data_IF_411852510422
#
_entry.id   IF_411852510422
#
_cell.length_a   1.000
_cell.length_b   1.000
_cell.length_c   1.000
_cell.angle_alpha   90.00
_cell.angle_beta   90.00
_cell.angle_gamma   90.00
#
_symmetry.space_group_name_H-M   'P 1'
#
loop_
_entity.id
_entity.type
_entity.pdbx_description
1 polymer ?
#
# COMPACT_ATOMS: atom_id res chain seq x y z
N UNK A 1 15.93 -21.90 11.32
CA UNK A 1 16.96 -21.19 10.10
C UNK A 1 17.31 -20.38 10.21
N UNK A 2 18.54 -19.79 10.14
CA UNK A 2 19.76 -18.77 9.49
C UNK A 2 19.12 -18.04 8.46
N UNK A 3 18.08 -16.70 8.70
CA UNK A 3 18.16 -15.77 7.13
C UNK A 3 19.59 -15.46 6.38
N UNK A 4 19.84 -15.99 5.81
CA UNK A 4 21.04 -15.90 5.29
C UNK A 4 20.93 -14.04 4.27
N UNK A 5 19.98 -14.10 4.05
CA UNK A 5 19.66 -12.66 3.59
C UNK A 5 18.65 -11.82 4.12
N UNK A 6 19.20 -10.32 4.24
CA UNK A 6 18.92 -9.18 5.24
C UNK A 6 17.30 -8.89 4.46
N UNK A 7 16.32 -9.24 5.29
CA UNK A 7 14.87 -8.91 4.76
C UNK A 7 14.72 -6.79 4.24
N UNK A 8 15.40 -6.38 4.82
CA UNK A 8 15.44 -5.00 4.58
C UNK A 8 16.51 -4.52 2.75
N UNK A 9 17.25 -5.33 2.74
CA UNK A 9 18.07 -5.11 1.52
C UNK A 9 17.30 -6.02 0.32
N UNK A 10 16.72 -6.81 0.65
CA UNK A 10 16.03 -7.71 -0.15
C UNK A 10 14.52 -6.95 -0.86
N UNK A 11 13.96 -6.54 0.24
CA UNK A 11 12.70 -5.27 -0.01
C UNK A 11 13.12 -4.38 -1.22
N UNK A 12 14.12 -3.43 -0.46
CA UNK A 12 14.25 -2.85 -1.38
C UNK A 12 15.07 -2.66 -2.39
N UNK A 13 15.41 -3.80 -3.06
CA UNK A 13 15.94 -4.42 -4.39
C UNK A 13 14.56 -4.69 -5.24
N UNK A 14 13.66 -5.60 -4.32
CA UNK A 14 12.47 -5.74 -5.23
C UNK A 14 11.30 -4.45 -5.72
N UNK A 15 11.63 -3.47 -4.33
CA UNK A 15 10.85 -1.92 -5.10
C UNK A 15 11.78 -1.35 -5.76
N UNK A 16 12.90 -1.09 -5.68
CA UNK A 16 13.66 -0.42 -7.01
C UNK A 16 13.44 -1.44 -8.34
N UNK A 17 13.41 -2.32 -8.57
CA UNK A 17 13.54 -3.54 -9.20
C UNK A 17 11.50 -3.13 -10.09
N UNK A 18 11.01 -3.48 -9.05
CA UNK A 18 9.42 -3.12 -9.32
C UNK A 18 9.56 -1.74 -9.95
N UNK A 19 9.99 -0.63 -9.02
CA UNK A 19 9.36 0.61 -9.92
C UNK A 19 10.45 1.00 -10.92
N UNK A 20 11.35 0.40 -11.63
CA UNK A 20 11.82 0.49 -12.64
C UNK A 20 11.04 -0.29 -13.02
N UNK A 21 10.47 -1.45 -13.47
CA UNK A 21 9.30 -2.69 -14.22
C UNK A 21 8.48 -1.69 -14.68
N UNK A 22 7.50 -1.17 -13.47
CA UNK A 22 6.52 -0.50 -13.50
C UNK A 22 6.09 1.00 -14.08
N UNK A 23 7.33 1.49 -14.14
CA UNK A 23 7.29 2.78 -14.67
C UNK A 23 7.97 2.72 -16.47
N UNK A 24 9.00 2.10 -16.57
CA UNK A 24 9.65 1.77 -17.74
C UNK A 24 9.42 0.69 -18.41
N UNK A 25 8.49 -0.28 -18.03
CA UNK A 25 8.72 -1.31 -18.73
C UNK A 25 7.91 -1.23 -19.83
N UNK A 26 7.03 -0.31 -20.54
CA UNK A 26 6.41 -0.44 -21.43
C UNK A 26 7.61 -0.14 -22.34
N UNK A 27 8.56 1.18 -22.17
CA UNK A 27 9.25 1.58 -22.74
C UNK A 27 10.45 0.26 -23.17
N UNK A 28 10.54 -0.57 -21.95
CA UNK A 28 11.97 -1.41 -22.24
C UNK A 28 11.64 -2.52 -22.98
N UNK A 29 10.39 -3.00 -22.81
CA UNK A 29 9.55 -4.33 -23.69
C UNK A 29 8.73 -4.02 -25.24
N UNK A 30 8.90 -2.61 -25.55
CA UNK A 30 8.13 -2.21 -26.34
C UNK A 30 6.16 -2.29 -26.70
N UNK A 31 6.62 -3.05 -25.51
CA UNK A 31 4.63 -3.49 -25.25
C UNK A 31 3.92 -2.09 -24.52
N UNK A 32 2.93 -1.17 -25.33
CA UNK A 32 2.46 -0.24 -25.07
C UNK A 32 0.92 -0.37 -24.74
N UNK A 33 0.07 0.53 -23.91
CA UNK A 33 -1.70 -0.06 -23.43
C UNK A 33 -2.37 -0.15 -24.47
N UNK A 34 -2.39 0.39 -25.48
CA UNK A 34 -3.24 0.14 -26.42
C UNK A 34 -3.36 -0.84 -27.22
N UNK A 35 -2.51 -2.26 -26.93
CA UNK A 35 -2.58 -3.43 -27.22
C UNK A 35 -2.95 -4.75 -25.77
N UNK A 36 -3.57 -3.71 -24.90
CA UNK A 36 -4.17 -4.67 -23.51
C UNK A 36 -4.69 -5.92 -24.32
N UNK A 37 -4.12 -7.00 -23.88
CA UNK A 37 -5.10 -8.38 -23.97
C UNK A 37 -6.03 -8.74 -23.92
N UNK A 38 -6.45 -7.41 -22.26
CA UNK A 38 -7.76 -7.44 -22.43
C UNK A 38 -8.06 -6.61 -21.47
N UNK A 39 -9.13 -5.53 -21.50
CA UNK A 39 -9.54 -4.58 -20.12
C UNK A 39 -10.15 -4.88 -18.66
N UNK A 40 -9.99 -6.05 -18.24
CA UNK A 40 -10.54 -6.77 -17.55
C UNK A 40 -9.45 -7.42 -16.83
N UNK A 41 -8.27 -7.38 -17.52
CA UNK A 41 -6.91 -7.56 -16.75
C UNK A 41 -6.62 -6.44 -15.49
N UNK A 42 -6.39 -7.03 -14.87
CA UNK A 42 -5.80 -6.29 -13.40
C UNK A 42 -4.52 -5.46 -14.03
N UNK A 43 -4.74 -3.81 -13.88
CA UNK A 43 -3.41 -2.94 -14.31
C UNK A 43 -2.71 -2.68 -12.56
N UNK A 44 -1.22 -2.47 -13.00
CA UNK A 44 -0.48 -2.18 -11.86
C UNK A 44 0.31 -1.46 -11.74
N UNK A 45 0.20 -0.77 -12.49
CA UNK A 45 0.67 1.29 -12.66
C UNK A 45 -0.35 2.06 -13.54
N UNK A 46 -0.11 3.22 -13.39
CA UNK A 46 -1.05 3.99 -13.84
C UNK A 46 -1.38 4.10 -15.30
N UNK A 47 -2.84 4.13 -15.95
CA UNK A 47 -3.07 4.30 -17.28
C UNK A 47 -2.91 5.41 -18.48
N UNK A 48 -2.35 6.04 -17.45
CA UNK A 48 -2.76 7.67 -18.13
C UNK A 48 -1.44 8.07 -18.77
N UNK A 49 -0.15 7.11 -18.34
CA UNK A 49 0.84 7.55 -19.50
C UNK A 49 0.98 6.44 -20.72
N UNK A 50 1.28 6.82 -21.82
CA UNK A 50 1.10 6.59 -23.03
C UNK A 50 2.20 5.50 -23.16
N UNK A 51 2.94 5.71 -22.02
CA UNK A 51 4.89 5.38 -22.09
C UNK A 51 4.78 4.32 -21.02
N UNK A 52 3.52 3.96 -19.86
CA UNK A 52 3.70 3.43 -18.96
C UNK A 52 3.35 1.93 -18.62
N UNK A 53 3.36 1.20 -18.58
CA UNK A 53 1.94 0.04 -18.24
C UNK A 53 1.48 -0.02 -17.13
N UNK A 54 0.57 -0.65 -17.36
CA UNK A 54 -0.53 -0.80 -16.67
C UNK A 54 -0.48 -1.34 -15.36
N UNK A 55 -0.45 -0.92 -14.53
CA UNK A 55 -1.47 -1.98 -13.20
C UNK A 55 -2.23 -2.25 -12.45
N UNK A 56 -2.89 -0.70 -12.51
CA UNK A 56 -3.47 -0.01 -11.30
C UNK A 56 -5.09 -1.11 -11.48
N UNK A 57 -5.50 -1.97 -10.18
CA UNK A 57 -7.10 -2.44 -10.18
C UNK A 57 -8.62 -1.24 -10.53
N UNK A 58 -8.05 -0.25 -9.98
CA UNK A 58 -9.47 0.62 -9.68
C UNK A 58 -9.50 1.66 -11.27
N UNK A 59 -8.42 1.46 -11.78
CA UNK A 59 -8.75 1.77 -13.20
C UNK A 59 -10.10 1.22 -14.19
N UNK A 60 -10.03 -0.41 -13.96
CA UNK A 60 -10.97 -1.30 -14.86
C UNK A 60 -12.51 -1.50 -13.95
N UNK A 61 -12.11 -0.96 -12.61
CA UNK A 61 -12.90 -1.22 -11.96
C UNK A 61 -14.07 0.29 -12.39
N UNK A 62 -13.52 1.28 -12.27
CA UNK A 62 -14.13 2.78 -12.46
C UNK A 62 -14.89 2.70 -13.59
N UNK A 63 -14.16 2.38 -14.97
CA UNK A 63 -14.23 2.34 -16.17
C UNK A 63 -15.58 1.33 -16.03
N UNK A 64 -15.38 -0.07 -15.37
CA UNK A 64 -16.62 -0.92 -16.01
C UNK A 64 -17.94 -0.37 -14.84
N UNK A 65 -17.75 0.41 -14.25
CA UNK A 65 -18.94 0.81 -13.58
C UNK A 65 -19.44 1.77 -14.14
N UNK A 66 -18.63 2.59 -15.04
CA UNK A 66 -18.90 3.76 -15.45
C UNK A 66 -19.79 3.15 -16.78
N UNK A 67 -19.09 2.49 -17.74
CA UNK A 67 -19.36 2.28 -19.50
C UNK A 67 -20.19 0.82 -19.49
N UNK A 68 -19.58 -0.10 -18.27
CA UNK A 68 -20.73 -1.20 -18.26
C UNK A 68 -22.22 -1.62 -17.74
N UNK A 69 -21.81 -1.25 -16.41
CA UNK A 69 -22.68 -1.56 -15.42
C UNK A 69 -23.76 0.31 -15.55
N UNK A 70 -23.58 0.97 -15.25
CA UNK A 70 -24.29 2.09 -15.57
C UNK A 70 -24.76 2.27 -17.07
N UNK A 71 -24.38 2.09 -17.92
CA UNK A 71 -25.26 2.13 -19.47
C UNK A 71 -26.01 0.77 -18.79
N UNK A 72 -25.89 -0.29 -18.54
CA UNK A 72 -26.34 -1.70 -18.53
C UNK A 72 -27.83 -1.21 -17.97
N UNK A 73 -27.89 -0.53 -16.68
CA UNK A 73 -29.20 -0.11 -15.98
C UNK A 73 -29.80 0.73 -16.54
N UNK A 74 -29.39 1.63 -17.32
CA UNK A 74 -30.22 2.93 -17.96
C UNK A 74 -30.88 2.18 -19.04
N UNK A 75 -30.41 1.62 -19.92
CA UNK A 75 -30.40 0.64 -21.13
C UNK A 75 -31.45 0.12 -21.36
N UNK A 76 -32.04 -0.69 -19.96
CA UNK A 76 -32.40 -1.80 -20.07
C UNK A 76 -31.85 -2.84 -20.56
N UNK A 77 -30.74 -2.73 -20.45
CA UNK A 77 -29.30 -4.14 -20.82
C UNK A 77 -29.63 -5.27 -19.97
N UNK A 78 -28.87 -5.84 -20.82
CA UNK A 78 -28.90 -8.01 -19.83
C UNK A 78 -28.23 -7.06 -18.69
N UNK A 79 -28.32 -7.45 -17.75
CA UNK A 79 -27.58 -6.95 -16.26
C UNK A 79 -26.60 -8.17 -16.41
N UNK A 80 -26.80 -8.91 -16.31
CA UNK A 80 -25.64 -10.26 -16.40
C UNK A 80 -24.47 -10.07 -17.20
N UNK A 81 -24.86 -9.11 -18.16
CA UNK A 81 -23.63 -9.20 -19.42
C UNK A 81 -22.77 -7.59 -19.15
N UNK A 82 -23.90 -6.98 -17.74
CA UNK A 82 -22.78 -5.61 -17.66
C UNK A 82 -22.04 -5.94 -16.49
N UNK A 83 -22.31 -6.96 -15.32
CA UNK A 83 -22.16 -7.38 -14.43
C UNK A 83 -20.27 -8.26 -14.58
N UNK A 84 -20.48 -9.04 -15.43
CA UNK A 84 -19.86 -10.13 -16.05
C UNK A 84 -18.20 -9.29 -16.06
N UNK A 85 -17.96 -8.40 -16.67
CA UNK A 85 -16.27 -7.89 -16.56
C UNK A 85 -16.36 -7.59 -15.39
N UNK A 86 -16.97 -6.80 -14.59
CA UNK A 86 -16.35 -6.45 -13.22
C UNK A 86 -15.76 -7.84 -12.31
N UNK A 87 -16.84 -8.76 -12.34
CA UNK A 87 -16.59 -10.10 -12.11
C UNK A 87 -15.31 -10.71 -12.09
N UNK A 88 -15.23 -10.70 -13.80
CA UNK A 88 -13.95 -11.22 -13.94
C UNK A 88 -12.47 -10.10 -13.35
N UNK A 89 -12.63 -9.04 -13.23
CA UNK A 89 -11.74 -8.20 -12.74
C UNK A 89 -11.35 -8.51 -11.42
N UNK A 90 -12.24 -8.79 -10.43
CA UNK A 90 -12.66 -8.69 -9.37
C UNK A 90 -11.59 -10.21 -9.10
N UNK A 91 -12.33 -11.61 -9.68
CA UNK A 91 -11.72 -12.51 -10.18
C UNK A 91 -10.21 -12.68 -10.18
N UNK A 92 -9.31 -12.14 -10.77
CA UNK A 92 -8.26 -11.94 -11.65
C UNK A 92 -8.06 -11.04 -10.09
N UNK A 93 -8.40 -10.29 -9.72
CA UNK A 93 -7.64 -9.87 -8.58
C UNK A 93 -7.58 -10.45 -7.17
N UNK A 94 -8.60 -11.67 -7.06
CA UNK A 94 -8.68 -12.09 -6.52
C UNK A 94 -7.60 -13.17 -5.95
N UNK A 95 -7.16 -13.63 -7.34
CA UNK A 95 -6.23 -14.71 -7.71
C UNK A 95 -4.63 -14.09 -7.09
N UNK A 96 -4.64 -12.87 -7.85
CA UNK A 96 -3.66 -11.57 -6.98
C UNK A 96 -3.21 -11.85 -5.75
N UNK A 97 -4.68 -11.55 -5.04
CA UNK A 97 -4.37 -11.45 -3.54
C UNK A 97 -4.42 -11.74 -2.86
N UNK A 98 -4.59 -13.44 -3.42
CA UNK A 98 -4.47 -14.52 -2.39
C UNK A 98 -3.05 -15.17 -2.35
N UNK A 99 -2.59 -15.07 -4.06
CA UNK A 99 -0.78 -15.35 -3.96
C UNK A 99 -0.34 -14.59 -2.88
N UNK A 100 -0.37 -13.32 -3.35
CA UNK A 100 0.83 -11.78 -2.38
C UNK A 100 -0.02 -11.29 -1.81
N UNK A 101 -1.35 -11.62 -1.49
CA UNK A 101 -1.89 -11.28 0.11
C UNK A 101 -1.57 -9.34 -0.08
N UNK A 102 -1.34 -8.89 1.24
CA UNK A 102 -1.13 -7.26 0.84
C UNK A 102 0.61 -6.79 0.85
N UNK A 103 1.39 -8.34 0.45
CA UNK A 103 2.94 -7.59 -0.18
C UNK A 103 3.00 -6.61 -1.29
N UNK A 104 1.86 -7.17 -2.19
CA UNK A 104 1.91 -5.37 -2.99
C UNK A 104 2.47 -4.61 -3.06
N UNK A 105 1.50 -3.84 -1.99
CA UNK A 105 1.73 -2.77 -1.18
C UNK A 105 3.06 -2.31 -0.52
N UNK A 106 3.51 -3.43 0.25
CA UNK A 106 4.72 -3.07 0.72
C UNK A 106 6.21 -3.41 0.05
N UNK A 107 6.20 -4.30 -1.33
CA UNK A 107 6.94 -4.37 -2.12
C UNK A 107 7.12 -4.29 -3.82
N UNK A 108 5.97 -4.07 -3.65
CA UNK A 108 6.10 -3.68 -5.32
C UNK A 108 5.72 -2.43 -5.81
N UNK A 109 4.12 -2.25 -4.64
CA UNK A 109 3.76 -0.27 -5.34
C UNK A 109 5.09 0.87 -5.18
N UNK A 110 5.20 1.48 -6.44
CA UNK A 110 5.73 2.76 -6.98
C UNK A 110 5.60 3.58 -6.02
N UNK A 111 4.35 4.19 -5.76
CA UNK A 111 3.89 4.81 -4.73
C UNK A 111 4.43 4.72 -3.11
N UNK A 112 4.26 3.33 -2.73
CA UNK A 112 4.63 3.04 -1.78
C UNK A 112 6.38 3.22 -1.50
N UNK A 113 6.95 3.21 -2.30
CA UNK A 113 8.02 2.67 -2.70
C UNK A 113 8.96 4.47 -2.39
N UNK A 114 8.30 5.49 -2.94
CA UNK A 114 8.71 6.98 -3.49
C UNK A 114 8.45 7.61 -2.08
N UNK A 115 7.19 6.88 -1.17
CA UNK A 115 6.76 7.67 -0.04
C UNK A 115 7.92 7.10 1.18
N UNK A 116 8.37 5.91 0.78
CA UNK A 116 9.83 5.26 1.52
C UNK A 116 10.95 6.37 1.11
N UNK A 117 11.39 6.64 0.36
CA UNK A 117 12.71 7.38 -0.39
C UNK A 117 12.53 9.07 0.26
N UNK A 118 11.20 9.63 0.13
CA UNK A 118 10.89 10.91 0.89
C UNK A 118 11.06 10.70 2.17
N UNK A 119 11.21 9.64 3.12
CA UNK A 119 10.85 9.42 4.63
C UNK A 119 12.43 9.68 4.83
N UNK A 120 12.92 8.89 3.93
CA UNK A 120 14.16 8.95 4.15
C UNK A 120 15.18 9.94 4.28
N UNK A 121 14.92 10.59 3.29
CA UNK A 121 15.14 12.38 2.78
C UNK A 121 14.46 13.14 3.81
N UNK A 122 13.64 13.27 4.60
CA UNK A 122 13.04 13.62 5.45
C UNK A 122 13.56 13.50 6.89
N UNK A 123 13.71 12.16 7.16
CA UNK A 123 15.26 11.94 8.38
C UNK A 123 16.19 12.78 8.18
N UNK A 124 16.82 12.48 6.83
CA UNK A 124 18.37 12.83 6.69
C UNK A 124 18.59 14.66 7.15
N UNK A 125 17.51 14.98 6.57
CA UNK A 125 17.22 16.32 7.03
C UNK A 125 16.45 16.87 8.20
N UNK A 126 16.46 16.09 9.32
CA UNK A 126 15.80 16.33 10.42
C UNK A 126 14.40 16.95 10.50
N UNK A 127 13.93 16.79 10.04
CA UNK A 127 12.19 16.68 9.67
C UNK A 127 11.54 15.97 10.02
N UNK A 128 11.62 15.00 10.40
CA UNK A 128 10.62 13.93 10.64
C UNK A 128 10.94 14.02 12.00
N UNK A 129 9.68 15.01 12.81
CA UNK A 129 9.34 14.85 14.11
C UNK A 129 8.58 13.73 14.72
N UNK A 130 7.47 12.81 14.19
CA UNK A 130 6.87 12.13 14.52
C UNK A 130 7.08 10.49 14.33
N UNK A 131 7.68 10.03 14.90
CA UNK A 131 8.27 8.34 14.51
C UNK A 131 6.98 7.62 14.87
N UNK A 132 5.87 7.33 15.50
CA UNK A 132 4.84 7.13 15.70
C UNK A 132 3.70 7.94 16.08
N UNK A 133 2.42 7.64 14.80
CA UNK A 133 1.64 8.53 15.04
C UNK A 133 0.22 8.06 16.07
N UNK A 134 -0.29 8.75 16.88
CA UNK A 134 -1.41 8.41 18.44
C UNK A 134 -2.09 7.52 17.79
N UNK A 135 -2.55 6.11 18.56
CA UNK A 135 -3.58 5.22 18.40
C UNK A 135 -4.70 5.51 17.90
N UNK A 136 -5.39 6.89 18.71
CA UNK A 136 -6.61 7.43 18.38
C UNK A 136 -6.19 8.10 16.67
N UNK A 137 -5.67 8.67 16.33
CA UNK A 137 -5.71 9.12 14.95
C UNK A 137 -5.28 8.49 13.96
N UNK A 138 -4.50 7.11 14.45
CA UNK A 138 -4.51 6.04 13.06
C UNK A 138 -6.09 5.62 13.37
N UNK A 139 -6.86 5.49 14.38
CA UNK A 139 -7.99 4.53 14.33
C UNK A 139 -9.02 5.30 13.54
N UNK A 140 -9.07 6.95 14.02
CA UNK A 140 -9.95 8.00 12.88
C UNK A 140 -9.26 7.76 11.69
N UNK A 141 -8.54 7.38 11.15
CA UNK A 141 -8.38 7.62 10.02
C UNK A 141 -8.29 6.82 8.91
N UNK A 142 -8.34 5.53 9.83
CA UNK A 142 -8.79 4.00 8.73
C UNK A 142 -9.93 3.92 8.13
N UNK A 143 -10.66 4.23 9.10
CA UNK A 143 -11.85 4.73 7.81
C UNK A 143 -12.24 5.22 6.62
N UNK A 144 -11.25 5.91 6.44
CA UNK A 144 -11.20 7.02 5.37
C UNK A 144 -10.84 6.24 3.94
N UNK A 145 -9.66 4.95 3.68
CA UNK A 145 -10.15 4.50 2.60
C UNK A 145 -10.84 3.63 2.38
N UNK A 146 -11.79 3.22 3.34
CA UNK A 146 -13.14 2.69 2.89
C UNK A 146 -14.43 3.38 2.02
N UNK A 147 -14.21 4.75 2.73
CA UNK A 147 -15.02 6.08 2.23
C UNK A 147 -14.84 6.54 0.61
N UNK A 148 -13.60 6.23 0.48
CA UNK A 148 -12.98 6.81 -0.67
C UNK A 148 -13.21 5.80 -1.62
N UNK A 149 -12.92 4.69 -1.11
CA UNK A 149 -13.27 3.28 -2.34
C UNK A 149 -14.95 3.26 -2.37
N UNK A 150 -15.83 2.87 -1.41
CA UNK A 150 -16.99 3.01 -2.16
C UNK A 150 -17.80 4.53 -2.81
N UNK A 151 -17.05 5.51 -2.34
CA UNK A 151 -17.77 6.56 -2.95
C UNK A 151 -17.01 7.69 -4.49
N UNK A 152 -15.32 7.18 -4.48
CA UNK A 152 -14.98 7.52 -5.16
C UNK A 152 -14.46 6.22 -6.64
N UNK A 153 -14.78 5.20 -6.21
CA UNK A 153 -13.99 4.45 -7.04
C UNK A 153 -15.71 3.39 -7.63
N UNK A 154 -16.18 3.58 -6.41
CA UNK A 154 -17.68 2.46 -7.49
C UNK A 154 -19.05 3.63 -7.21
N UNK A 155 -19.61 4.66 -6.33
CA UNK A 155 -20.45 5.37 -6.40
C UNK A 155 -20.64 6.25 -7.71
N UNK A 156 -19.52 6.87 -7.58
CA UNK A 156 -19.14 8.09 -8.31
C UNK A 156 -19.40 7.57 -10.01
N UNK A 157 -18.41 6.71 -10.33
CA UNK A 157 -18.38 6.11 -11.97
C UNK A 157 -19.88 5.47 -12.29
N UNK A 158 -20.09 4.82 -10.94
CA UNK A 158 -21.58 4.29 -11.70
C UNK A 158 -22.57 5.54 -11.41
N UNK A 159 -22.61 6.20 -10.90
CA UNK A 159 -23.92 7.55 -11.33
C UNK A 159 -23.88 7.80 -12.33
N UNK A 160 -22.36 8.24 -12.89
CA UNK A 160 -21.94 8.80 -14.12
C UNK A 160 -22.30 8.07 -15.48
N UNK A 161 -22.30 6.70 -15.06
CA UNK A 161 -22.53 5.63 -16.17
C UNK A 161 -24.14 5.65 -16.15
N UNK A 162 -24.91 6.02 -15.36
CA UNK A 162 -26.25 5.92 -15.23
C UNK A 162 -26.51 7.81 -16.03
N UNK A 163 -26.24 8.41 -16.13
CA UNK A 163 -26.28 9.63 -16.70
C UNK A 163 -26.53 10.87 -15.97
N UNK A 164 -26.37 10.52 -14.28
CA UNK A 164 -26.74 11.69 -13.29
C UNK A 164 -26.01 12.65 -12.90
N UNK A 165 -24.49 12.04 -13.92
CA UNK A 165 -23.38 13.27 -12.83
C UNK A 165 -22.53 13.39 -13.92
N UNK A 166 -21.49 14.20 -14.34
CA UNK A 166 -20.87 14.94 -15.58
C UNK A 166 -20.27 13.61 -15.91
N UNK A 167 -19.43 13.24 -17.31
CA UNK A 167 -18.77 11.93 -17.68
C UNK A 167 -17.35 12.07 -17.21
N UNK A 168 -16.97 13.50 -17.00
CA UNK A 168 -16.05 13.51 -16.45
C UNK A 168 -15.35 13.52 -14.86
N UNK A 169 -16.50 12.63 -14.46
CA UNK A 169 -16.93 12.17 -12.96
C UNK A 169 -16.31 10.32 -13.02
N UNK A 170 -16.40 9.83 -14.50
CA UNK A 170 -15.89 8.34 -14.39
C UNK A 170 -15.21 7.91 -13.89
N UNK A 171 -14.62 8.52 -13.33
CA UNK A 171 -13.01 7.75 -13.20
C UNK A 171 -12.05 9.18 -11.83
N UNK A 172 -13.17 9.26 -10.87
CA UNK A 172 -12.51 10.59 -10.06
C UNK A 172 -11.68 10.53 -9.34
N UNK A 173 -11.37 9.14 -9.02
CA UNK A 173 -10.00 8.52 -7.78
C UNK A 173 -8.86 8.83 -8.67
N UNK A 174 -8.82 8.16 -9.98
CA UNK A 174 -7.75 8.03 -10.56
C UNK A 174 -7.43 10.08 -10.81
N UNK A 175 -8.18 10.37 -11.26
CA UNK A 175 -7.84 12.03 -11.76
C UNK A 175 -7.19 12.81 -10.59
N UNK A 176 -7.23 12.24 -8.99
CA UNK A 176 -6.54 12.60 -8.44
C UNK A 176 -5.57 11.59 -7.38
N UNK A 177 -5.16 10.95 -8.05
CA UNK A 177 -4.44 10.10 -7.44
C UNK A 177 -3.07 10.42 -7.78
N UNK A 178 -2.32 10.44 -6.85
CA UNK A 178 -0.73 10.59 -6.65
C UNK A 178 0.04 9.86 -7.36
N UNK A 179 -0.39 8.54 -7.54
CA UNK A 179 0.81 7.47 -8.64
C UNK A 179 0.67 7.99 -9.73
N UNK A 180 -0.60 8.76 -9.92
CA UNK A 180 -0.76 8.80 -11.48
C UNK A 180 0.07 10.10 -12.17
N UNK A 181 0.73 11.28 -11.50
CA UNK A 181 1.04 12.06 -11.26
C UNK A 181 3.13 11.92 -11.30
N UNK A 182 2.81 10.83 -10.32
CA UNK A 182 4.47 10.42 -10.10
C UNK A 182 4.80 9.79 -11.23
N UNK A 183 4.25 8.10 -11.93
CA UNK A 183 4.29 7.65 -12.84
C UNK A 183 4.93 8.61 -14.18
N UNK A 184 4.24 9.88 -14.60
CA UNK A 184 4.26 10.02 -15.55
C UNK A 184 5.29 11.41 -15.34
N UNK A 185 5.34 11.67 -14.18
CA UNK A 185 6.83 12.57 -13.90
C UNK A 185 8.29 11.88 -13.83
N UNK A 186 7.82 10.37 -13.54
CA UNK A 186 9.28 9.80 -13.63
C UNK A 186 9.39 9.30 -15.03
N UNK A 187 8.55 9.45 -15.92
CA UNK A 187 8.71 9.33 -17.75
C UNK A 187 9.42 10.65 -18.15
N UNK A 188 9.35 11.43 -17.68
CA UNK A 188 9.47 12.65 -18.19
C UNK A 188 8.71 13.74 -19.22
N UNK A 189 6.90 13.04 -18.76
CA UNK A 189 5.71 14.02 -18.95
C UNK A 189 5.56 14.88 -17.94
N UNK A 190 4.99 16.04 -18.23
CA UNK A 190 4.50 16.82 -17.41
C UNK A 190 3.10 17.23 -17.45
N UNK A 191 2.65 16.70 -18.42
CA UNK A 191 0.96 16.95 -18.82
C UNK A 191 0.20 16.56 -17.61
N UNK A 192 0.44 16.03 -16.72
CA UNK A 192 -0.57 15.64 -15.49
C UNK A 192 -0.38 16.68 -14.71
N UNK A 193 0.47 17.45 -14.82
CA UNK A 193 0.39 18.94 -13.90
C UNK A 193 -0.10 19.79 -14.56
N UNK A 194 -0.70 20.11 -15.57
CA UNK A 194 -1.30 21.48 -16.27
C UNK A 194 -2.61 21.36 -15.90
N UNK A 195 -3.16 22.31 -15.85
CA UNK A 195 -4.80 22.60 -15.43
C UNK A 195 -5.39 22.19 -16.85
N UNK A 196 -6.02 21.19 -16.49
CA UNK A 196 -7.00 20.61 -17.85
C UNK A 196 -8.24 21.80 -17.50
N UNK A 197 -7.95 23.08 -18.56
CA UNK A 197 -9.18 23.91 -18.77
C UNK A 197 -10.70 23.72 -19.51
N UNK A 198 -10.81 22.62 -20.02
CA UNK A 198 -11.78 22.06 -20.75
C UNK A 198 -13.46 22.81 -20.15
N UNK A 199 -13.49 22.21 -18.81
CA UNK A 199 -14.60 22.52 -18.07
C UNK A 199 -14.38 22.61 -16.60
N UNK A 200 -15.14 23.22 -15.78
CA UNK A 200 -15.39 23.22 -14.35
C UNK A 200 -14.68 22.49 -14.00
N UNK A 201 -15.16 20.94 -14.05
CA UNK A 201 -15.28 19.82 -12.83
C UNK A 201 -13.37 19.73 -13.71
N UNK A 202 -12.89 19.54 -14.46
CA UNK A 202 -11.93 19.04 -14.90
C UNK A 202 -10.60 19.52 -14.68
N UNK A 203 -10.96 21.56 -14.24
CA UNK A 203 -10.14 22.32 -13.74
C UNK A 203 -10.21 22.09 -11.89
N UNK A 204 -11.20 21.19 -11.27
CA UNK A 204 -11.04 21.19 -10.01
C UNK A 204 -10.67 20.23 -9.83
N UNK A 205 -10.62 18.65 -10.73
CA UNK A 205 -10.08 17.51 -10.48
C UNK A 205 -8.45 18.04 -10.70
N UNK A 206 -8.09 18.56 -11.32
CA UNK A 206 -6.57 18.79 -11.56
C UNK A 206 -6.03 19.55 -10.34
N UNK A 207 -6.61 20.37 -9.87
CA UNK A 207 -6.52 21.35 -8.88
C UNK A 207 -5.80 20.54 -7.41
N UNK A 208 -7.02 19.97 -7.53
CA UNK A 208 -7.39 18.55 -6.34
C UNK A 208 -6.18 17.86 -6.29
N UNK A 209 -6.23 17.23 -7.67
CA UNK A 209 -4.89 16.27 -7.39
C UNK A 209 -3.58 16.79 -7.94
N UNK A 210 -3.26 18.08 -8.22
CA UNK A 210 -2.07 18.39 -7.84
C UNK A 210 -1.66 18.63 -5.99
N UNK A 211 -2.70 19.05 -5.80
CA UNK A 211 -2.66 19.86 -3.78
C UNK A 211 -2.52 18.15 -3.34
N UNK A 212 -3.64 17.19 -3.89
CA UNK A 212 -2.98 15.89 -3.36
C UNK A 212 -1.71 15.62 -3.03
N UNK A 213 -0.86 15.60 -4.75
CA UNK A 213 0.26 15.43 -4.56
C UNK A 213 1.44 16.31 -3.32
N UNK A 214 1.19 17.69 -3.91
CA UNK A 214 2.17 17.93 -3.23
C UNK A 214 2.17 18.05 -1.45
N UNK A 215 0.60 17.68 -1.43
CA UNK A 215 0.69 17.58 0.31
C UNK A 215 0.57 16.05 0.62
N UNK A 216 0.77 15.09 -0.28
CA UNK A 216 1.05 13.82 0.20
C UNK A 216 3.04 14.26 0.27
N UNK A 217 3.32 14.77 -0.40
CA UNK A 217 5.10 15.18 -0.54
C UNK A 217 5.56 15.36 0.76
N UNK A 218 5.17 16.68 1.12
CA UNK A 218 5.35 17.36 2.29
C UNK A 218 5.29 16.28 3.70
N UNK A 219 3.93 15.74 3.50
CA UNK A 219 3.71 14.63 4.37
C UNK A 219 4.17 13.43 4.46
N UNK A 220 5.25 12.93 4.11
CA UNK A 220 5.74 11.88 3.49
C UNK A 220 7.32 12.30 3.85
N UNK A 221 7.74 13.16 3.88
CA UNK A 221 8.52 13.58 4.48
C UNK A 221 9.03 13.99 6.36
N UNK A 222 7.86 14.27 6.67
CA UNK A 222 7.41 14.24 8.08
C UNK A 222 6.75 12.96 8.79
N UNK A 223 5.89 12.14 7.91
CA UNK A 223 5.37 11.15 8.73
C UNK A 223 5.61 9.95 7.57
N UNK A 224 5.18 8.48 8.51
CA UNK A 224 5.53 7.51 7.50
C UNK A 224 3.93 7.08 6.42
N UNK A 225 4.41 6.70 5.24
CA UNK A 225 3.63 6.81 4.55
C UNK A 225 2.20 7.20 5.00
N UNK A 226 1.61 8.62 4.66
CA UNK A 226 0.72 9.26 4.78
C UNK A 226 -0.54 8.74 4.04
N UNK A 227 0.22 8.75 2.33
CA UNK A 227 -1.17 8.28 2.00
C UNK A 227 -1.66 6.73 1.43
N UNK A 228 -0.77 5.81 1.99
CA UNK A 228 -1.02 4.58 1.70
C UNK A 228 -1.92 4.35 2.87
N UNK A 229 -2.24 5.37 3.84
CA UNK A 229 -3.42 5.13 5.07
C UNK A 229 -4.66 5.26 4.54
N UNK A 230 -5.10 6.52 3.31
CA UNK A 230 -6.16 6.54 3.19
C UNK A 230 -6.54 5.76 1.29
N UNK A 231 -4.97 5.31 0.75
CA UNK A 231 -5.45 4.51 -0.41
C UNK A 231 -6.66 3.61 -0.39
N UNK A 232 -7.32 3.59 -0.84
CA UNK A 232 -8.93 2.76 -1.26
C UNK A 232 -7.97 1.17 -2.29
N UNK A 233 -6.96 0.75 -2.59
CA UNK A 233 -6.29 0.26 -3.03
C UNK A 233 -6.15 -0.97 -1.76
N UNK A 234 -5.46 -0.21 -0.80
CA UNK A 234 -5.71 -0.55 0.91
C UNK A 234 -6.58 -1.41 1.36
N UNK A 235 -7.65 -0.46 0.85
CA UNK A 235 -8.55 -0.92 1.31
C UNK A 235 -9.34 -2.36 1.02
N UNK A 236 -9.21 -2.27 -0.39
CA UNK A 236 -9.83 -3.55 -1.24
C UNK A 236 -8.48 -4.89 -0.94
N UNK A 237 -7.61 -4.65 -0.91
CA UNK A 237 -6.53 -5.97 -0.15
C UNK A 237 -6.83 -6.31 0.98
N UNK A 238 -7.68 -5.41 1.78
CA UNK A 238 -8.62 -5.06 3.29
C UNK A 238 -9.58 -6.46 2.99
N UNK A 239 -10.20 -6.96 2.02
CA UNK A 239 -11.04 -8.07 1.85
C UNK A 239 -10.93 -9.06 2.01
N UNK A 240 -9.49 -9.26 1.31
CA UNK A 240 -9.09 -10.32 1.11
C UNK A 240 -7.88 -10.87 2.16
N UNK A 241 -7.42 -10.26 3.33
CA UNK A 241 -6.71 -10.59 4.20
C UNK A 241 -6.50 -11.57 5.09
N UNK A 242 -7.85 -12.74 4.85
CA UNK A 242 -8.08 -13.88 5.85
C UNK A 242 -7.30 -14.86 4.97
N UNK A 243 -7.84 -14.67 3.69
CA UNK A 243 -8.00 -15.56 2.40
C UNK A 243 -6.41 -15.78 1.83
N UNK A 244 -5.25 -14.86 2.01
CA UNK A 244 -4.09 -14.49 1.58
C UNK A 244 -3.15 -15.89 2.10
N UNK A 245 -2.14 -16.77 0.77
CA UNK A 245 -1.13 -17.34 1.38
C UNK A 245 0.10 -16.37 2.06
N UNK A 246 0.04 -15.18 1.54
CA UNK A 246 1.18 -14.89 2.59
C UNK A 246 0.66 -13.74 3.71
N UNK A 247 1.26 -14.12 4.79
CA UNK A 247 1.07 -13.79 6.28
C UNK A 247 1.72 -13.21 7.62
N UNK A 248 1.54 -12.40 8.01
CA UNK A 248 2.22 -12.52 9.06
C UNK A 248 1.48 -13.04 10.65
N UNK A 249 2.72 -13.91 10.96
CA UNK A 249 1.89 -14.81 11.70
C UNK A 249 2.94 -14.46 13.45
N UNK A 250 2.34 -14.45 14.21
CA UNK A 250 2.48 -14.03 15.48
C UNK A 250 2.32 -15.82 16.57
N UNK A 251 3.40 -16.16 16.79
CA UNK A 251 3.59 -17.45 17.63
C UNK A 251 3.77 -17.02 19.40
N UNK A 252 2.39 -17.02 19.66
CA UNK A 252 1.83 -16.89 21.00
C UNK A 252 3.15 -16.29 22.25
N UNK A 253 1.94 -15.90 23.22
CA UNK A 253 2.35 -15.38 24.63
C UNK A 253 3.66 -16.18 25.44
N UNK A 254 4.11 -17.22 25.48
CA UNK A 254 5.49 -17.11 26.52
C UNK A 254 6.72 -16.68 26.15
N UNK A 255 6.83 -16.35 24.47
CA UNK A 255 8.20 -16.32 24.03
C UNK A 255 7.81 -14.19 23.80
N UNK A 256 7.29 -13.69 23.93
CA UNK A 256 6.90 -12.55 23.57
C UNK A 256 6.53 -11.39 24.85
N UNK A 257 7.85 -10.79 24.88
CA UNK A 257 7.98 -9.89 26.05
C UNK A 257 6.92 -8.41 25.73
N UNK A 258 6.34 -8.43 25.05
CA UNK A 258 5.52 -6.78 25.06
C UNK A 258 6.73 -5.66 24.81
N UNK A 259 7.20 -6.20 24.49
CA UNK A 259 8.11 -4.77 24.08
C UNK A 259 7.57 -3.59 23.50
N UNK A 260 6.65 -4.11 22.15
CA UNK A 260 6.34 -2.73 20.97
C UNK A 260 7.12 -2.67 20.29
N UNK A 261 8.03 -2.70 20.40
CA UNK A 261 9.07 -2.65 18.87
C UNK A 261 8.53 -3.01 17.99
N UNK A 262 7.73 -3.82 17.69
CA UNK A 262 7.77 -4.45 16.37
C UNK A 262 5.94 -2.96 15.74
N UNK A 263 5.49 -2.27 16.98
CA UNK A 263 4.46 -1.87 16.41
C UNK A 263 5.45 -0.27 16.55
N UNK A 264 6.75 -0.07 16.75
CA UNK A 264 7.27 1.23 16.13
C UNK A 264 8.03 1.33 15.30
N UNK A 265 8.47 -0.14 14.70
CA UNK A 265 9.00 -0.34 13.57
C UNK A 265 7.93 -0.39 12.16
N UNK A 266 6.30 -0.46 12.53
CA UNK A 266 5.47 -0.36 11.85
C UNK A 266 5.91 0.86 10.80
N UNK A 267 5.39 1.00 9.48
CA UNK A 267 5.41 2.19 9.10
C UNK A 267 3.76 2.75 9.01
N UNK A 268 3.05 1.66 9.13
CA UNK A 268 1.38 1.87 9.23
C UNK A 268 0.98 2.32 11.07
N UNK A 269 2.54 1.94 11.60
CA UNK A 269 2.05 2.66 13.12
C UNK A 269 0.77 1.56 13.75
N UNK A 270 0.91 -0.13 13.60
CA UNK A 270 -0.34 -0.80 14.02
C UNK A 270 -0.12 -0.63 15.45
N UNK A 271 -0.30 -0.33 16.41
CA UNK A 271 -0.26 -0.86 17.77
C UNK A 271 -0.50 -2.28 18.04
N UNK A 272 -1.78 -2.75 17.30
CA UNK A 272 -2.32 -3.92 17.56
C UNK A 272 -1.15 -5.07 17.46
N UNK A 273 -0.05 -4.87 16.52
CA UNK A 273 0.62 -6.18 16.25
C UNK A 273 1.38 -6.56 18.08
N UNK A 274 1.37 -5.44 18.91
CA UNK A 274 2.21 -6.04 20.21
C UNK A 274 0.83 -6.13 21.29
N UNK A 275 -0.11 -5.71 20.93
CA UNK A 275 -1.26 -5.64 22.57
C UNK A 275 -2.23 -6.88 22.01
N UNK A 276 -2.51 -7.37 20.44
CA UNK A 276 -3.19 -8.61 20.42
C UNK A 276 -2.26 -10.01 20.86
N UNK A 277 -2.41 -10.43 21.72
CA UNK A 277 -1.72 -12.02 22.35
C UNK A 277 -2.27 -13.18 22.01
N UNK A 278 -3.86 -12.69 21.10
CA UNK A 278 -4.72 -13.74 21.20
C UNK A 278 -4.90 -14.18 19.38
N UNK A 279 -4.69 -13.75 19.06
CA UNK A 279 -4.98 -13.37 17.49
C UNK A 279 -3.52 -14.23 16.95
N UNK A 280 -3.36 -15.76 16.26
CA UNK A 280 -2.18 -16.02 15.73
C UNK A 280 -1.37 -15.18 14.20
N UNK A 281 -2.32 -14.69 13.91
CA UNK A 281 -2.79 -13.89 12.46
C UNK A 281 -3.06 -12.53 12.85
N UNK A 282 -1.95 -12.15 12.63
CA UNK A 282 -1.43 -10.61 12.50
C UNK A 282 -1.27 -9.63 11.40
N UNK A 283 -1.97 -10.23 10.88
CA UNK A 283 -2.20 -9.48 9.00
C UNK A 283 -3.53 -8.78 9.38
N UNK A 284 -3.50 -7.48 10.01
CA UNK A 284 -4.46 -6.22 10.04
C UNK A 284 -4.65 -5.79 9.06
N UNK A 285 -5.51 -4.64 9.13
CA UNK A 285 -6.29 -4.54 7.95
C UNK A 285 -5.48 -3.26 6.95
N UNK A 286 -4.31 -2.61 7.83
CA UNK A 286 -3.61 -2.27 7.81
C UNK A 286 -1.94 -2.29 7.19
N UNK A 287 -1.90 -3.57 7.60
CA UNK A 287 -0.67 -4.20 7.07
C UNK A 287 -0.69 -4.17 5.86
N UNK A 288 0.86 -4.08 5.28
CA UNK A 288 1.30 -4.14 4.31
C UNK A 288 2.19 -5.49 3.92
N UNK A 289 2.62 -6.06 4.72
CA UNK A 289 3.42 -7.41 4.56
C UNK A 289 4.47 -7.14 4.36
N UNK A 290 5.19 -5.57 5.07
CA UNK A 290 6.89 -5.31 4.62
C UNK A 290 7.90 -6.11 6.01
N UNK A 291 7.01 -6.64 6.72
CA UNK A 291 8.09 -7.51 7.07
C UNK A 291 9.20 -6.67 8.65
N UNK A 292 9.29 -5.83 8.44
CA UNK A 292 9.66 -4.85 9.56
C UNK A 292 9.36 -5.11 10.51
N UNK A 293 8.46 -5.14 11.42
CA UNK A 293 8.05 -5.74 12.24
C UNK A 293 8.85 -7.29 12.90
N UNK A 294 9.30 -8.15 12.18
CA UNK A 294 9.84 -9.23 12.11
C UNK A 294 11.30 -8.84 12.15
N UNK A 295 12.07 -7.84 11.41
CA UNK A 295 13.19 -7.29 11.55
C UNK A 295 13.57 -7.03 13.00
N UNK A 296 12.88 -6.48 13.64
CA UNK A 296 12.84 -5.50 15.16
C UNK A 296 12.43 -6.17 15.90
N UNK A 297 12.17 -7.75 16.07
CA UNK A 297 11.51 -8.23 17.00
C UNK A 297 12.68 -8.97 17.33
N UNK A 298 13.27 -9.07 18.71
CA UNK A 298 14.40 -9.47 19.26
C UNK A 298 13.97 -10.88 19.52
N UNK A 299 12.97 -11.43 19.67
CA UNK A 299 12.44 -12.75 20.08
C UNK A 299 12.73 -13.71 19.53
N UNK A 300 13.15 -15.13 19.65
CA UNK A 300 13.31 -15.91 18.19
C UNK A 300 11.83 -16.58 18.26
N UNK A 301 11.34 -16.57 16.76
CA UNK A 301 10.66 -16.94 16.19
C UNK A 301 8.91 -16.71 16.99
N UNK A 302 9.20 -15.51 17.36
CA UNK A 302 7.95 -14.74 17.96
C UNK A 302 7.19 -14.33 16.75
N UNK A 303 7.86 -13.33 15.44
CA UNK A 303 6.74 -12.97 14.24
C UNK A 303 7.59 -13.34 12.98
N UNK A 304 6.50 -14.31 12.57
CA UNK A 304 7.61 -14.77 11.31
C UNK A 304 6.34 -14.36 10.02
N UNK A 305 6.30 -14.03 8.79
CA UNK A 305 6.37 -14.06 7.76
C UNK A 305 6.21 -15.27 6.91
N UNK A 306 4.87 -16.11 6.73
CA UNK A 306 5.05 -17.26 6.30
C UNK A 306 4.04 -17.31 4.81
N UNK A 307 4.42 -17.95 4.26
CA UNK A 307 3.90 -18.69 2.71
C UNK A 307 3.12 -19.55 3.22
N UNK A 308 1.79 -20.15 3.25
CA UNK A 308 1.17 -20.73 3.98
C UNK A 308 1.43 -21.58 5.12
N UNK A 309 2.22 -22.58 5.27
CA UNK A 309 2.75 -23.38 5.86
C UNK A 309 4.20 -22.83 6.58
N UNK A 310 5.13 -22.40 5.29
CA UNK A 310 6.45 -22.40 5.58
C UNK A 310 7.11 -20.68 5.68
N UNK A 311 7.64 -20.96 6.77
CA UNK A 311 8.28 -19.67 7.19
C UNK A 311 9.23 -19.13 6.43
N UNK A 312 8.73 -18.07 5.58
CA UNK A 312 10.11 -17.42 4.77
C UNK A 312 11.13 -16.43 5.60
N UNK A 313 10.72 -15.61 6.59
CA UNK A 313 11.53 -15.28 7.52
C UNK A 313 11.15 -15.01 8.89
N UNK A 314 11.42 -15.00 10.24
CA UNK A 314 11.24 -15.15 11.45
C UNK A 314 11.95 -14.49 11.95
N UNK A 315 11.62 -14.20 12.79
CA UNK A 315 12.55 -12.68 14.00
C UNK A 315 13.66 -14.03 14.67
N UNK A 316 14.47 -13.46 14.84
CA UNK A 316 15.99 -13.82 15.20
C UNK A 316 16.67 -13.06 16.38
N UNK A 317 17.14 -12.72 17.55
CA UNK A 317 18.24 -12.08 18.27
C UNK A 317 19.28 -11.49 17.65
N UNK A 318 20.03 -12.51 16.43
CA UNK A 318 20.85 -12.20 15.98
C UNK A 318 20.17 -11.63 14.58
N UNK A 319 19.54 -11.63 14.15
CA UNK A 319 18.74 -10.94 12.97
C UNK A 319 18.74 -9.37 13.47
N UNK A 320 18.15 -9.23 14.62
CA UNK A 320 17.38 -8.05 15.36
C UNK A 320 18.96 -7.10 15.63
N UNK A 321 20.20 -7.74 16.09
CA UNK A 321 21.10 -7.25 16.68
C UNK A 321 22.04 -6.79 15.01
N UNK A 322 21.74 -7.45 13.98
CA UNK A 322 22.24 -7.38 12.94
C UNK A 322 21.60 -5.73 11.99
N UNK A 323 20.10 -5.96 12.02
CA UNK A 323 19.44 -5.03 11.87
C UNK A 323 19.66 -3.55 12.77
N UNK A 324 19.99 -3.44 14.07
CA UNK A 324 20.41 -2.41 14.99
C UNK A 324 21.46 -1.82 14.50
N UNK A 325 22.68 -2.78 14.17
CA UNK A 325 23.85 -2.13 13.61
C UNK A 325 23.78 -1.49 12.32
N UNK A 326 22.92 -1.79 11.69
CA UNK A 326 22.59 -1.24 9.75
C UNK A 326 21.86 0.43 10.27
N UNK A 327 20.76 -0.23 11.13
CA UNK A 327 20.05 1.29 11.48
C UNK A 327 20.97 2.33 12.03
N UNK A 328 21.92 2.16 12.75
CA UNK A 328 22.91 3.08 13.83
C UNK A 328 23.09 3.59 12.19
N UNK A 329 23.57 3.22 11.05
CA UNK A 329 24.29 4.09 10.42
C UNK A 329 23.66 4.61 9.62
N UNK A 330 22.42 4.65 9.51
CA UNK A 330 20.64 5.30 8.39
C UNK A 330 19.99 5.76 8.93
N UNK A 331 19.62 5.42 10.11
CA UNK A 331 18.85 5.95 10.95
C UNK A 331 19.23 6.91 12.04
N UNK A 332 18.94 8.41 12.64
CA UNK A 332 19.60 8.15 14.13
C UNK A 332 18.16 7.70 14.82
N UNK A 333 18.62 6.74 15.24
CA UNK A 333 17.58 6.02 15.60
C UNK A 333 16.97 6.22 17.38
N UNK A 334 15.91 6.50 17.32
CA UNK A 334 15.06 6.61 18.63
C UNK A 334 14.59 5.50 18.75
N UNK A 335 14.09 4.59 18.14
CA UNK A 335 14.05 3.17 18.07
C UNK A 335 15.03 2.37 19.10
N UNK A 336 16.50 2.70 18.80
CA UNK A 336 17.55 2.23 19.50
C UNK A 336 17.85 2.66 21.06
N UNK A 337 17.41 3.88 21.10
CA UNK A 337 16.90 4.58 22.17
C UNK A 337 16.53 4.40 23.07
N UNK A 338 15.13 4.04 22.68
CA UNK A 338 13.61 4.00 23.29
C UNK A 338 14.31 1.99 23.91
N UNK A 339 14.55 1.11 23.19
CA UNK A 339 14.88 0.04 23.56
C UNK A 339 16.09 0.07 24.75
N UNK A 340 17.56 0.92 24.62
CA UNK A 340 18.10 1.01 25.88
C UNK A 340 17.47 1.58 26.88
N UNK A 341 16.59 2.40 27.19
CA UNK A 341 16.09 3.17 28.40
C UNK A 341 14.98 2.08 28.99
N UNK A 342 13.89 0.88 28.03
CA UNK A 342 13.07 -0.01 28.75
C UNK A 342 13.98 -0.25 30.08
N UNK A 343 13.34 -0.67 31.25
CA UNK A 343 13.66 -1.25 32.10
C UNK A 343 13.71 -2.69 31.70
N UNK A 344 14.80 -3.49 31.80
CA UNK A 344 14.47 -4.97 31.50
C UNK A 344 13.21 -5.67 32.19
N UNK A 345 11.91 -5.64 32.13
CA UNK A 345 11.32 -6.18 32.96
C UNK A 345 11.88 -7.76 33.85
N UNK A 346 12.11 -7.83 34.68
CA UNK A 346 12.21 -8.81 35.59
C UNK A 346 11.36 -9.71 35.10
N UNK A 347 12.10 -10.96 34.26
CA UNK A 347 11.41 -11.99 34.58
C UNK A 347 10.70 -12.50 35.90
N UNK A 348 9.73 -12.72 35.83
CA UNK A 348 8.41 -12.70 36.94
C UNK A 348 9.26 -14.30 37.29
N UNK A 349 9.95 -14.30 38.32
CA UNK A 349 10.48 -15.90 38.50
C UNK A 349 9.24 -15.95 39.16
N UNK A 350 8.42 -17.12 38.33
CA UNK A 350 7.63 -18.60 38.87
C UNK A 350 8.14 -19.73 39.20
N UNK A 351 8.31 -18.90 40.72
CA UNK A 351 8.14 -20.55 41.75
C UNK A 351 6.69 -21.59 40.78
#
# INVERSE_FOLDING_TARGET
MNNPINLSVLRKIVQLGAFIFFVYGGIITGYYLEDKISGSLPALSCAYDFQGSDLCTLIPIQHQMDHRLGEAIVKGGNLLMGVMPTLITLGTFLLLFVVLNKAFCGWICPLGTFQEILQIIGQKLGLQRHETLSRDLVSRIRPAKWFILLLLVFAFPLLTGMGMLNHDLGDPFCRICPSRILTTLATGETTQLYLDTANTTTIVMSLLGDFIFGLMIALALTVRQPFCRICPMLALHAVFRKIGLLRLIKNGTPRCDRCGLCAKACPMDIHEIHTDMESRNVTFEDCTLCGRCVEFCPDKDVLQLKYTLFPIFSSSPQYFKQRKKQQTQWEKGNLIAWYKKRPMSSKAESS
#
